data_IF_803595217027
#
_entry.id   IF_803595217027
#
_cell.length_a   1.000
_cell.length_b   1.000
_cell.length_c   1.000
_cell.angle_alpha   90.00
_cell.angle_beta   90.00
_cell.angle_gamma   90.00
#
_symmetry.space_group_name_H-M   'P 1'
#
loop_
_entity.id
_entity.type
_entity.pdbx_description
1 polymer ?
#
# COMPACT_ATOMS: atom_id res chain seq x y z
N UNK A 1 -11.90 -14.68 -1.46
CA UNK A 1 -10.62 -14.54 -1.85
C UNK A 1 -9.96 -14.07 -2.57
N UNK A 2 -10.00 -12.45 -3.10
CA UNK A 2 -9.13 -11.90 -4.25
C UNK A 2 -7.57 -11.84 -4.28
N UNK A 3 -7.41 -11.55 -2.73
CA UNK A 3 -5.92 -11.11 -2.56
C UNK A 3 -4.79 -12.31 -2.89
N UNK A 4 -4.68 -13.80 -3.94
CA UNK A 4 -4.37 -14.98 -3.56
C UNK A 4 -3.22 -14.89 -4.75
N UNK A 5 -2.30 -15.86 -4.31
CA UNK A 5 -0.63 -15.84 -4.77
C UNK A 5 -1.47 -16.59 -6.35
N UNK A 6 -2.53 -17.19 -6.42
CA UNK A 6 -2.86 -17.40 -7.97
C UNK A 6 -3.55 -16.71 -8.61
N UNK A 7 -4.11 -15.46 -8.20
CA UNK A 7 -4.22 -14.73 -8.50
C UNK A 7 -3.27 -13.02 -9.21
N UNK A 8 -2.18 -13.60 -8.81
CA UNK A 8 -0.40 -12.58 -9.00
C UNK A 8 -1.01 -12.49 -10.55
N UNK A 9 -0.75 -11.01 -11.04
CA UNK A 9 -0.26 -10.44 -12.15
C UNK A 9 0.97 -11.22 -12.65
N UNK A 10 1.08 -12.11 -14.17
CA UNK A 10 2.10 -12.99 -14.67
C UNK A 10 3.24 -11.48 -14.72
N UNK A 11 4.31 -11.84 -14.35
CA UNK A 11 5.38 -11.01 -14.13
C UNK A 11 5.72 -9.34 -12.96
N UNK A 12 4.74 -9.70 -12.20
CA UNK A 12 4.43 -9.16 -10.68
C UNK A 12 5.44 -9.40 -9.92
N UNK A 13 6.64 -8.49 -9.23
CA UNK A 13 7.42 -8.90 -8.54
C UNK A 13 6.69 -8.90 -6.87
N UNK A 14 7.63 -9.36 -6.07
CA UNK A 14 7.02 -9.49 -4.57
C UNK A 14 7.60 -7.68 -4.08
N UNK A 15 8.01 -7.00 -4.89
CA UNK A 15 7.75 -5.12 -3.92
C UNK A 15 7.62 -4.56 -4.86
N UNK A 16 6.88 -3.65 -4.72
CA UNK A 16 6.49 -2.53 -5.98
C UNK A 16 7.36 -1.79 -6.49
N UNK A 17 8.23 -1.39 -5.68
CA UNK A 17 9.35 -0.43 -6.24
C UNK A 17 10.22 -1.52 -7.70
N UNK A 18 10.15 -2.36 -7.82
CA UNK A 18 10.98 -3.34 -8.56
C UNK A 18 9.73 -3.54 -9.99
N UNK A 19 8.58 -3.52 -9.45
CA UNK A 19 7.54 -4.56 -10.18
C UNK A 19 7.35 -4.14 -11.65
N UNK A 20 7.56 -4.74 -12.45
CA UNK A 20 7.37 -4.50 -13.86
C UNK A 20 5.87 -3.88 -14.79
N UNK A 21 5.05 -4.42 -14.13
CA UNK A 21 3.40 -4.45 -13.84
C UNK A 21 3.28 -3.09 -13.56
N UNK A 22 3.83 -2.33 -12.86
CA UNK A 22 3.91 -1.44 -11.78
C UNK A 22 2.74 -0.57 -12.20
N UNK A 23 2.97 -0.27 -13.06
CA UNK A 23 2.34 1.21 -14.46
C UNK A 23 1.03 0.66 -15.01
N UNK A 24 0.27 -0.34 -15.05
CA UNK A 24 -0.78 -1.12 -14.68
C UNK A 24 -1.42 -1.33 -13.81
N UNK A 25 -0.72 -1.41 -12.97
CA UNK A 25 -1.16 -2.47 -11.62
C UNK A 25 -2.10 -1.56 -10.80
N UNK A 26 -3.67 -1.54 -10.30
CA UNK A 26 -3.98 -0.71 -9.19
C UNK A 26 -3.48 -0.45 -8.23
N UNK A 27 -2.97 -1.50 -7.68
CA UNK A 27 -2.65 -1.44 -6.24
C UNK A 27 -1.18 -1.03 -6.52
N UNK A 28 -0.39 -0.51 -7.08
CA UNK A 28 0.67 -0.06 -6.76
C UNK A 28 0.99 0.85 -5.55
N UNK A 29 2.30 0.84 -5.02
CA UNK A 29 2.51 1.48 -3.96
C UNK A 29 3.48 3.04 -4.42
N UNK A 30 3.50 3.04 -5.90
CA UNK A 30 4.10 4.36 -6.30
C UNK A 30 3.37 5.21 -5.98
N UNK A 31 1.88 4.55 -6.95
CA UNK A 31 1.21 5.17 -7.31
C UNK A 31 0.29 6.07 -5.85
N UNK A 32 -0.09 4.82 -4.88
CA UNK A 32 -0.42 5.34 -3.74
C UNK A 32 0.40 6.03 -3.09
N UNK A 33 1.32 6.33 -2.87
CA UNK A 33 2.20 6.89 -1.93
C UNK A 33 3.05 8.31 -2.72
N UNK A 34 3.74 7.73 -3.69
CA UNK A 34 4.95 8.62 -4.39
C UNK A 34 4.16 9.72 -5.29
N UNK A 35 3.00 9.25 -6.33
CA UNK A 35 2.78 10.23 -7.39
C UNK A 35 1.73 11.32 -7.84
N UNK A 36 1.78 11.71 -6.28
CA UNK A 36 1.15 12.90 -5.98
C UNK A 36 1.60 13.64 -4.08
N UNK A 37 1.79 15.00 -4.34
CA UNK A 37 2.35 15.72 -2.85
C UNK A 37 0.79 15.16 -2.16
N UNK A 38 1.20 14.38 -0.38
CA UNK A 38 0.27 14.34 0.10
C UNK A 38 0.93 14.28 1.25
N UNK A 39 0.47 14.62 2.55
CA UNK A 39 0.66 14.81 3.71
C UNK A 39 -0.32 14.43 4.82
N UNK A 40 -1.57 14.05 4.21
CA UNK A 40 -2.52 13.06 4.80
C UNK A 40 -2.41 11.90 4.67
N UNK A 41 -3.46 10.78 5.22
CA UNK A 41 -3.47 9.47 5.12
C UNK A 41 -3.27 8.98 3.16
N UNK A 42 -2.77 7.76 2.99
CA UNK A 42 -2.17 7.17 3.66
C UNK A 42 -0.74 7.48 3.58
N UNK A 43 -0.10 8.41 3.72
CA UNK A 43 1.30 8.75 3.14
C UNK A 43 1.97 9.48 4.77
N UNK A 44 0.63 9.81 6.01
CA UNK A 44 1.05 9.89 7.02
C UNK A 44 0.87 8.45 8.31
N UNK A 45 0.47 7.29 7.77
CA UNK A 45 0.40 6.02 7.86
C UNK A 45 1.76 5.93 7.90
N UNK A 46 2.41 6.05 6.72
CA UNK A 46 3.95 5.21 6.47
C UNK A 46 5.14 5.82 7.28
N UNK A 47 4.68 7.30 6.92
CA UNK A 47 5.96 8.53 7.76
C UNK A 47 5.03 9.17 8.82
N UNK A 48 5.25 8.24 10.05
CA UNK A 48 4.65 9.22 11.30
C UNK A 48 4.88 10.49 11.95
N UNK A 49 6.20 10.86 11.64
CA UNK A 49 6.79 12.15 11.74
C UNK A 49 6.59 12.90 10.80
N UNK A 50 5.08 13.12 9.94
CA UNK A 50 5.66 13.95 8.42
C UNK A 50 5.47 14.43 8.76
N UNK A 51 4.61 15.85 10.09
CA UNK A 51 5.14 16.99 10.46
C UNK A 51 6.23 17.58 11.09
N UNK A 52 7.09 16.67 10.55
CA UNK A 52 8.45 17.25 11.44
C UNK A 52 8.95 17.35 9.50
N UNK A 53 8.57 16.94 8.75
CA UNK A 53 9.52 17.38 7.47
C UNK A 53 9.23 18.71 6.35
N UNK A 54 9.89 19.60 6.42
CA UNK A 54 9.55 20.32 5.55
C UNK A 54 9.08 20.40 4.04
N UNK A 55 9.67 19.71 3.24
CA UNK A 55 9.17 19.12 2.10
C UNK A 55 8.71 18.10 1.68
N UNK A 56 8.09 18.13 0.45
CA UNK A 56 7.46 16.70 -0.11
C UNK A 56 9.31 15.74 -0.99
N UNK A 57 10.15 16.23 -1.05
CA UNK A 57 11.13 16.16 -1.28
C UNK A 57 11.81 14.37 -0.54
N UNK A 58 12.16 15.33 0.73
CA UNK A 58 12.08 14.50 2.52
C UNK A 58 11.12 13.37 2.66
N UNK A 59 9.85 13.60 2.56
CA UNK A 59 8.57 13.07 3.00
C UNK A 59 9.08 11.44 1.39
N UNK A 60 8.82 12.15 0.14
CA UNK A 60 9.57 11.23 -0.92
C UNK A 60 10.28 10.04 -0.44
N UNK A 61 11.77 10.28 0.29
CA UNK A 61 12.78 9.35 0.51
C UNK A 61 12.25 8.76 1.89
N UNK A 62 11.65 9.25 2.71
CA UNK A 62 11.44 8.27 4.16
C UNK A 62 10.28 7.22 2.98
N UNK A 63 9.36 7.55 2.49
CA UNK A 63 8.22 6.63 2.00
C UNK A 63 8.82 5.91 0.91
N UNK A 64 9.80 6.27 0.39
CA UNK A 64 10.86 5.24 -0.63
C UNK A 64 11.67 3.70 0.58
N UNK A 65 12.01 4.62 1.37
CA UNK A 65 12.52 3.41 2.44
C UNK A 65 11.61 3.14 3.10
N UNK A 66 10.57 3.24 3.79
CA UNK A 66 9.69 2.47 4.36
C UNK A 66 8.52 1.01 3.05
N UNK A 67 8.66 1.67 1.94
CA UNK A 67 7.88 0.93 0.82
C UNK A 67 9.26 -0.53 0.61
N UNK A 68 10.55 -0.07 0.77
CA UNK A 68 11.83 -0.61 0.15
C UNK A 68 12.21 -1.87 1.31
N UNK A 69 11.48 -1.57 2.48
CA UNK A 69 11.91 -2.57 3.53
C UNK A 69 10.95 -2.82 4.25
N UNK A 70 9.68 -1.88 4.88
CA UNK A 70 8.90 -1.92 5.35
C UNK A 70 7.70 -3.24 4.87
N UNK A 71 6.55 -3.28 5.20
CA UNK A 71 5.61 -4.20 4.53
C UNK A 71 4.66 -3.05 3.66
N UNK A 72 4.70 -1.85 3.87
CA UNK A 72 3.68 -1.38 2.80
C UNK A 72 3.92 -0.91 0.94
N UNK A 73 5.36 -1.71 0.87
CA UNK A 73 5.36 -2.06 -0.41
C UNK A 73 5.46 -3.17 -0.93
N UNK A 74 5.16 -4.33 -0.23
CA UNK A 74 5.18 -5.82 -0.76
C UNK A 74 3.39 -5.74 -1.58
N UNK A 75 4.25 -6.50 -2.78
CA UNK A 75 2.35 -6.81 -3.55
C UNK A 75 1.37 -7.75 -3.20
N UNK A 76 0.62 -6.64 -2.97
CA UNK A 76 -0.91 -7.73 -2.32
C UNK A 76 -1.09 -8.66 -2.37
N UNK A 77 -0.73 -9.42 -3.81
CA UNK A 77 -0.87 -10.87 -4.06
C UNK A 77 0.44 -12.06 -3.57
N UNK A 78 1.51 -11.07 -3.30
CA UNK A 78 2.51 -11.86 -2.63
C UNK A 78 2.27 -11.98 -1.18
N UNK A 79 3.61 -12.56 -0.76
CA UNK A 79 3.59 -12.78 0.72
C UNK A 79 3.55 -11.68 1.96
N UNK A 80 2.02 -11.19 1.62
CA UNK A 80 2.00 -10.00 2.23
C UNK A 80 1.49 -10.25 3.83
N UNK A 81 1.22 -12.00 4.22
CA UNK A 81 0.13 -12.55 5.23
C UNK A 81 -0.92 -11.72 5.60
N UNK A 82 -1.93 -10.83 4.65
CA UNK A 82 -2.79 -9.85 4.68
C UNK A 82 -3.95 -10.54 5.35
N UNK A 83 -4.01 -10.69 6.64
CA UNK A 83 -5.11 -11.27 7.88
C UNK A 83 -6.53 -10.71 7.69
N UNK A 84 -6.31 -9.48 6.70
CA UNK A 84 -7.54 -8.72 6.72
C UNK A 84 -8.54 -9.06 5.78
N UNK A 85 -10.18 -9.27 6.52
CA UNK A 85 -11.16 -10.35 6.32
C UNK A 85 -11.44 -9.73 4.81
N UNK A 86 -11.51 -10.70 4.06
CA UNK A 86 -12.20 -10.54 2.06
C UNK A 86 -13.27 -10.37 2.39
N UNK A 87 -14.51 -11.05 3.58
CA UNK A 87 -15.43 -11.16 3.51
C UNK A 87 -16.35 -10.59 4.97
N UNK A 88 -16.93 -9.35 5.01
CA UNK A 88 -17.27 -9.17 6.35
C UNK A 88 -18.78 -8.97 6.37
N UNK A 89 -19.58 -9.77 7.26
CA UNK A 89 -20.97 -9.62 7.42
C UNK A 89 -21.48 -9.04 8.72
N UNK A 90 -21.96 -8.22 8.62
CA UNK A 90 -23.07 -7.35 9.64
C UNK A 90 -24.20 -7.51 9.61
N UNK A 91 -24.93 -8.00 10.44
CA UNK A 91 -26.22 -7.92 10.74
C UNK A 91 -26.48 -7.01 12.10
N UNK A 92 -27.22 -6.21 11.61
CA UNK A 92 -27.43 -4.56 12.44
C UNK A 92 -29.21 -5.03 12.96
N UNK A 93 -29.44 -4.99 14.19
CA UNK A 93 -30.75 -5.35 14.30
C UNK A 93 -31.16 -3.61 15.44
N UNK A 94 -31.92 -2.78 15.25
CA UNK A 94 -32.70 -1.97 16.08
C UNK A 94 -33.26 -2.24 16.76
N UNK A 95 -33.96 -2.04 18.13
CA UNK A 95 -34.62 -1.65 18.46
C UNK A 95 -35.64 -0.03 18.43
N UNK A 96 -36.76 -0.32 18.30
CA UNK A 96 -38.04 0.54 18.17
C UNK A 96 -38.13 1.68 18.94
#
# INVERSE_FOLDING_TARGET
MHFTRENKPKGASDRCLTCSVESTCPYSAKKIYLEKPNRGWPVAVVVPDIEEHESWDDIKVKVKNALETGPYGKCVYGDCNNDVVDQQVVILNFDD
#
